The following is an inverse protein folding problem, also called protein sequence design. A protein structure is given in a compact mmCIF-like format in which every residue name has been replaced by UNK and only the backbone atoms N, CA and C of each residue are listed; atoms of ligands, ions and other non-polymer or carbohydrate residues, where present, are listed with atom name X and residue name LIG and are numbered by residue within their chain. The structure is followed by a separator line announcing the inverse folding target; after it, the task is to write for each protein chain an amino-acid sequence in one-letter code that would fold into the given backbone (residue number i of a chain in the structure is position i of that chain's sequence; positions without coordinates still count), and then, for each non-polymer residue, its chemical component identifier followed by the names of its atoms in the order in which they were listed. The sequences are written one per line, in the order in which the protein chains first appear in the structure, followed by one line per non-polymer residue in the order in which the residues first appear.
data_IF_165898529776
#
_entry.id   IF_165898529776
#
_cell.length_a   1.000
_cell.length_b   1.000
_cell.length_c   1.000
_cell.angle_alpha   90.00
_cell.angle_beta   90.00
_cell.angle_gamma   90.00
#
_symmetry.space_group_name_H-M   'P 1'
#
loop_
_entity.id
_entity.type
_entity.pdbx_description
1 polymer ?
#
# COMPACT_ATOMS: atom_id res chain seq x y z
N UNK A 1 2.50 -5.65 8.45
CA UNK A 1 2.08 -6.08 7.21
C UNK A 1 1.06 -5.38 6.99
N UNK A 2 1.09 -5.35 5.58
CA UNK A 2 0.59 -4.95 4.14
C UNK A 2 -1.48 -5.17 4.69
N UNK A 3 -2.17 -4.62 5.14
CA UNK A 3 -3.36 -4.78 5.64
C UNK A 3 -4.29 -5.08 4.01
N UNK A 4 -4.66 -6.61 4.15
CA UNK A 4 -5.60 -7.00 3.03
C UNK A 4 -6.98 -6.19 2.63
N UNK A 5 -7.17 -5.10 3.25
CA UNK A 5 -8.12 -4.12 3.03
C UNK A 5 -8.06 -3.30 2.29
N UNK A 6 -6.23 -2.63 2.52
CA UNK A 6 -6.03 -1.75 1.78
C UNK A 6 -5.53 -1.94 0.30
N UNK A 7 -5.01 -3.47 0.14
CA UNK A 7 -5.09 -4.04 -0.93
C UNK A 7 -6.03 -3.92 -2.04
N UNK A 8 -7.43 -4.22 -1.33
CA UNK A 8 -8.57 -4.95 -1.65
C UNK A 8 -9.45 -3.79 -2.13
N UNK A 9 -9.16 -2.67 -1.61
CA UNK A 9 -9.85 -1.11 -1.77
C UNK A 9 -9.18 -0.87 -2.73
N UNK A 10 -7.68 -0.39 -3.15
CA UNK A 10 -7.19 -0.15 -4.10
C UNK A 10 -7.89 -0.61 -5.26
N UNK A 11 -7.56 -2.23 -5.17
CA UNK A 11 -8.13 -2.77 -6.38
C UNK A 11 -9.59 -2.69 -7.06
N UNK A 12 -10.49 -2.05 -5.83
CA UNK A 12 -11.87 -2.15 -6.07
C UNK A 12 -12.09 -0.97 -6.74
N UNK A 13 -11.47 0.30 -6.28
CA UNK A 13 -10.90 1.39 -7.12
C UNK A 13 -10.34 1.24 -8.22
N UNK A 14 -9.34 0.35 -8.75
CA UNK A 14 -9.46 0.20 -10.13
C UNK A 14 -9.94 -0.52 -10.89
N UNK A 15 -10.94 -1.53 -10.46
CA UNK A 15 -11.66 -2.28 -10.97
C UNK A 15 -13.40 -1.28 -11.37
N UNK A 16 -13.54 -0.34 -10.46
CA UNK A 16 -14.69 0.99 -11.14
C UNK A 16 -14.24 1.04 -11.84
N UNK A 17 -12.90 1.95 -12.28
CA UNK A 17 -12.39 2.77 -13.48
C UNK A 17 -12.73 1.79 -14.78
N UNK A 18 -12.65 0.63 -14.61
CA UNK A 18 -12.77 -0.16 -16.09
C UNK A 18 -14.36 -0.90 -15.62
N UNK A 19 -15.55 -0.48 -14.77
CA UNK A 19 -16.41 -0.48 -15.11
C UNK A 19 -16.71 -2.52 -14.68
N UNK A 20 -16.13 -2.69 -13.77
CA UNK A 20 -15.57 -3.90 -13.28
C UNK A 20 -16.19 -3.89 -11.54
N UNK A 21 -16.41 -2.95 -10.95
CA UNK A 21 -16.88 -2.88 -9.73
C UNK A 21 -17.57 -3.86 -9.25
N UNK A 22 -18.56 -4.08 -9.40
CA UNK A 22 -19.78 -4.75 -8.83
C UNK A 22 -19.21 -6.80 -9.19
N UNK A 23 -18.75 -6.86 -10.22
CA UNK A 23 -18.37 -7.82 -10.48
C UNK A 23 -16.71 -8.38 -9.48
N UNK A 24 -16.67 -7.64 -9.68
CA UNK A 24 -14.47 -7.73 -9.15
C UNK A 24 -15.77 -7.65 -6.90
N UNK A 25 -15.74 -7.32 -7.19
CA UNK A 25 -16.60 -7.05 -5.51
C UNK A 25 -16.67 -8.71 -5.15
N UNK A 26 -17.55 -9.05 -5.67
CA UNK A 26 -18.29 -10.16 -5.18
C UNK A 26 -17.43 -11.69 -5.77
N UNK A 27 -16.27 -11.23 -6.62
CA UNK A 27 -15.60 -12.44 -7.92
C UNK A 27 -13.95 -12.70 -7.09
N UNK A 28 -13.28 -11.52 -6.47
CA UNK A 28 -12.35 -11.33 -6.18
C UNK A 28 -12.11 -10.86 -4.22
N UNK A 29 -11.33 -12.09 -4.01
CA UNK A 29 -10.79 -11.73 -2.37
C UNK A 29 -9.32 -12.00 -2.43
N UNK A 30 -8.85 -11.62 -1.39
CA UNK A 30 -7.15 -11.88 -0.60
C UNK A 30 -7.33 -12.92 0.75
N UNK A 31 -6.64 -13.78 0.86
CA UNK A 31 -6.06 -14.61 1.88
C UNK A 31 -5.58 -14.25 2.87
N UNK A 32 -5.43 -12.99 3.16
CA UNK A 32 -4.92 -12.18 4.11
C UNK A 32 -4.22 -11.32 4.19
N UNK A 33 -3.34 -10.53 5.47
CA UNK A 33 -2.45 -9.77 5.07
C UNK A 33 -1.09 -9.91 4.18
N UNK A 34 -0.49 -9.27 3.83
CA UNK A 34 0.85 -9.03 3.09
C UNK A 34 1.90 -8.77 3.72
N UNK A 35 2.63 -9.66 4.48
CA UNK A 35 4.17 -9.53 5.14
C UNK A 35 4.93 -8.72 4.33
N UNK A 36 5.39 -7.39 4.75
CA UNK A 36 6.30 -6.50 4.13
C UNK A 36 7.47 -7.00 4.24
N UNK A 37 8.40 -7.38 3.11
CA UNK A 37 9.87 -7.46 2.80
C UNK A 37 10.75 -6.00 2.64
N UNK A 38 11.49 -5.88 3.30
CA UNK A 38 12.10 -4.51 3.02
C UNK A 38 13.72 -4.67 4.00
N UNK A 39 14.72 -3.60 3.34
CA UNK A 39 15.85 -3.89 3.76
C UNK A 39 16.06 -4.05 5.41
N UNK A 40 15.48 -3.63 6.16
CA UNK A 40 15.66 -3.55 7.77
C UNK A 40 14.58 -4.21 8.29
N UNK A 41 13.94 -5.21 7.71
CA UNK A 41 12.86 -6.12 8.03
C UNK A 41 13.29 -6.94 9.53
N UNK A 42 14.66 -7.30 9.43
CA UNK A 42 14.48 -7.97 10.65
C UNK A 42 14.86 -7.01 12.04
N UNK A 43 14.84 -5.79 11.80
CA UNK A 43 14.84 -4.97 13.04
C UNK A 43 13.65 -4.53 14.13
N UNK A 44 13.76 -4.16 15.35
CA UNK A 44 12.25 -4.35 16.14
C UNK A 44 12.12 -2.58 15.80
N UNK A 45 11.11 -2.06 15.85
CA UNK A 45 10.34 -1.09 16.02
C UNK A 45 11.25 0.33 16.40
N UNK A 46 11.82 0.19 17.40
CA UNK A 46 12.44 1.00 17.77
C UNK A 46 13.87 1.13 17.41
N UNK A 47 14.44 0.26 16.90
CA UNK A 47 15.84 0.15 15.66
C UNK A 47 14.95 1.17 14.68
N UNK A 48 14.27 0.70 13.99
CA UNK A 48 13.47 1.28 13.09
C UNK A 48 13.52 2.79 12.72
N UNK A 49 12.81 3.27 13.84
CA UNK A 49 12.60 4.69 14.26
C UNK A 49 13.83 5.46 14.07
N UNK A 50 14.84 4.43 14.61
CA UNK A 50 16.35 5.47 14.75
C UNK A 50 17.20 4.99 13.19
N UNK A 51 16.45 4.48 12.06
CA UNK A 51 17.23 4.80 10.94
C UNK A 51 17.11 5.88 10.25
N UNK A 52 18.14 6.14 9.40
CA UNK A 52 18.27 7.56 9.18
C UNK A 52 17.81 8.77 10.11
N UNK A 53 18.20 8.85 11.01
CA UNK A 53 18.62 9.74 12.40
C UNK A 53 19.59 10.48 11.95
N UNK A 54 19.89 11.67 12.04
CA UNK A 54 20.62 12.61 11.58
C UNK A 54 21.03 12.95 13.48
N UNK A 55 22.58 13.19 13.16
CA UNK A 55 23.06 14.05 14.45
C UNK A 55 22.41 14.91 15.39
N UNK A 56 21.60 16.03 14.29
CA UNK A 56 20.75 17.06 15.16
C UNK A 56 18.92 16.46 15.25
N UNK A 57 19.00 15.12 15.07
CA UNK A 57 17.58 14.44 15.40
C UNK A 57 16.94 14.80 14.47
N UNK A 58 17.43 14.92 13.12
CA UNK A 58 16.32 14.84 12.12
C UNK A 58 16.45 13.81 11.25
N UNK A 59 15.42 13.32 10.66
CA UNK A 59 15.13 12.13 9.83
C UNK A 59 15.58 12.50 8.01
N UNK A 60 16.84 11.44 7.65
CA UNK A 60 16.33 11.45 6.19
C UNK A 60 15.65 10.74 5.48
N UNK A 61 14.56 11.68 4.66
CA UNK A 61 13.84 11.19 3.81
C UNK A 61 14.31 10.04 2.90
N UNK A 62 15.39 10.49 2.62
CA UNK A 62 15.43 8.99 1.76
C UNK A 62 15.87 7.91 2.43
N UNK A 63 16.35 7.59 3.73
CA UNK A 63 16.91 6.43 4.02
C UNK A 63 15.74 6.03 5.49
N UNK A 64 14.81 6.95 6.11
CA UNK A 64 14.41 6.99 7.13
C UNK A 64 13.13 6.13 7.17
N UNK A 65 12.59 5.21 8.42
CA UNK A 65 11.31 4.98 8.06
C UNK A 65 10.42 5.53 8.85
N UNK A 66 10.03 6.87 8.96
CA UNK A 66 9.74 7.70 9.78
C UNK A 66 9.29 9.02 8.92
N UNK A 67 7.84 9.42 8.87
CA UNK A 67 7.59 10.71 7.72
C UNK A 67 6.62 11.21 9.35
N UNK A 68 7.23 12.77 9.27
CA UNK A 68 6.08 13.54 10.18
C UNK A 68 5.08 14.42 8.98
N UNK A 69 4.29 14.96 9.14
CA UNK A 69 3.35 15.70 8.55
C UNK A 69 2.13 16.43 9.11
N UNK A 70 2.03 17.36 8.21
CA UNK A 70 0.78 18.23 9.13
C UNK A 70 -0.18 17.46 8.36
N UNK A 71 -1.35 16.59 9.15
CA UNK A 71 -2.50 16.32 8.87
C UNK A 71 -3.66 16.68 9.48
N UNK A 72 -5.08 16.55 8.18
CA UNK A 72 -6.25 17.23 9.01
C UNK A 72 -7.20 16.92 8.44
N UNK A 73 -8.56 16.70 9.15
CA UNK A 73 -10.27 16.23 8.02
C UNK A 73 -10.21 17.82 7.83
N UNK A 74 -11.13 17.55 6.21
CA UNK A 74 -11.42 18.85 6.04
C UNK A 74 -11.62 19.76 7.09
N UNK A 75 -11.96 21.03 7.13
CA UNK A 75 -12.58 22.06 7.76
C UNK A 75 -11.60 21.68 9.47
N UNK A 76 -10.91 21.46 9.66
CA UNK A 76 -10.47 21.34 10.79
C UNK A 76 -8.87 21.60 10.60
N UNK A 77 -8.31 22.27 12.14
CA UNK A 77 -6.96 22.80 11.98
C UNK A 77 -6.08 21.35 11.69
N UNK A 78 -4.98 21.32 11.30
CA UNK A 78 -3.74 20.81 10.59
C UNK A 78 -2.92 20.58 12.35
N UNK A 79 -2.82 18.96 12.06
CA UNK A 79 -2.19 18.70 13.51
C UNK A 79 -1.11 18.19 12.79
N UNK A 80 0.31 18.00 13.19
CA UNK A 80 1.57 16.79 12.70
C UNK A 80 1.58 15.25 13.26
N UNK A 81 1.13 14.27 12.53
CA UNK A 81 0.92 13.05 12.20
C UNK A 81 2.71 12.51 11.86
N UNK A 82 2.78 11.93 12.90
CA UNK A 82 4.24 10.65 12.49
C UNK A 82 3.61 9.60 12.25
N UNK A 83 4.00 8.80 10.97
CA UNK A 83 3.83 7.75 10.53
C UNK A 83 5.10 6.57 9.85
N UNK A 84 4.93 5.31 10.25
CA UNK A 84 5.64 4.52 9.01
C UNK A 84 5.81 4.95 7.94
N UNK A 85 7.20 4.72 7.26
CA UNK A 85 7.29 4.59 5.83
C UNK A 85 8.21 3.81 5.36
N UNK A 86 7.89 3.08 4.04
CA UNK A 86 9.10 2.35 3.57
C UNK A 86 9.54 2.55 2.07
N UNK A 87 10.05 3.27 1.96
CA UNK A 87 10.77 3.35 1.11
C UNK A 87 11.34 2.12 -0.03
N UNK A 88 11.40 1.07 0.07
CA UNK A 88 11.64 -0.07 -0.88
C UNK A 88 10.90 -0.70 -0.30
N UNK A 89 10.02 -1.75 -0.77
CA UNK A 89 9.56 -2.62 -0.13
C UNK A 89 8.93 -3.47 -1.48
N UNK A 90 8.51 -4.64 -0.60
CA UNK A 90 7.07 -6.08 -1.64
C UNK A 90 7.06 -7.02 -0.44
N UNK A 91 5.87 -7.72 -1.16
CA UNK A 91 4.76 -8.26 -0.49
C UNK A 91 4.20 -9.35 -1.75
N UNK A 92 3.84 -10.59 -1.08
CA UNK A 92 3.58 -11.35 -1.30
C UNK A 92 1.87 -11.80 -1.26
N UNK A 93 0.88 -11.64 -1.77
CA UNK A 93 -0.22 -11.79 -1.79
C UNK A 93 -1.05 -12.64 -2.33
N UNK A 94 -1.59 -13.85 -1.34
CA UNK A 94 -2.72 -14.92 -2.28
C UNK A 94 -3.74 -14.30 -2.68
N UNK A 95 -4.41 -14.08 -3.89
CA UNK A 95 -5.71 -14.31 -4.04
C UNK A 95 -6.73 -15.48 -4.67
N UNK A 96 -7.80 -15.06 -4.66
CA UNK A 96 -9.05 -16.26 -5.28
C UNK A 96 -9.73 -15.14 -6.32
N UNK A 97 -10.22 -15.45 -6.99
CA UNK A 97 -11.52 -14.69 -8.20
C UNK A 97 -12.28 -15.93 -9.09
N UNK A 98 -13.34 -16.09 -9.04
CA UNK A 98 -13.91 -16.65 -9.79
C UNK A 98 -13.87 -16.51 -11.35
N UNK A 99 -13.52 -17.49 -11.95
CA UNK A 99 -13.28 -17.98 -13.55
C UNK A 99 -14.32 -17.72 -14.36
N UNK A 100 -15.57 -17.94 -13.80
CA UNK A 100 -16.60 -17.64 -14.40
C UNK A 100 -17.36 -16.18 -14.45
N UNK A 101 -17.04 -15.07 -13.70
CA UNK A 101 -16.67 -13.97 -13.89
C UNK A 101 -15.61 -13.03 -14.03
N UNK A 102 -14.48 -13.52 -13.71
CA UNK A 102 -13.02 -12.47 -14.42
C UNK A 102 -12.19 -13.54 -14.65
N UNK A 103 -11.23 -13.37 -15.85
CA UNK A 103 -10.42 -14.06 -16.13
C UNK A 103 -8.90 -13.61 -15.46
N UNK A 104 -7.52 -14.58 -15.38
CA UNK A 104 -6.30 -13.79 -14.77
C UNK A 104 -6.62 -12.47 -15.62
N UNK A 105 -6.17 -12.07 -16.56
CA UNK A 105 -5.93 -10.79 -17.51
C UNK A 105 -6.33 -10.04 -17.16
N UNK A 106 -7.70 -9.80 -16.63
CA UNK A 106 -8.96 -9.50 -16.09
C UNK A 106 -8.32 -8.35 -14.65
N UNK A 107 -8.01 -9.40 -13.68
CA UNK A 107 -7.55 -9.31 -12.37
C UNK A 107 -5.64 -8.82 -12.79
N UNK A 108 -5.19 -9.07 -13.22
CA UNK A 108 -3.47 -8.52 -13.69
C UNK A 108 -3.87 -7.31 -13.85
N UNK A 109 -4.76 -6.81 -15.01
CA UNK A 109 -5.06 -5.42 -15.50
C UNK A 109 -5.37 -4.22 -14.28
N UNK A 110 -6.53 -4.83 -13.27
CA UNK A 110 -7.07 -4.09 -12.34
C UNK A 110 -5.53 -4.11 -11.31
N UNK A 111 -4.62 -4.92 -11.14
CA UNK A 111 -3.69 -4.98 -9.89
C UNK A 111 -2.96 -4.03 -10.56
N UNK A 112 -2.28 -3.72 -11.93
CA UNK A 112 -1.81 -2.94 -12.73
C UNK A 112 -1.97 -1.32 -12.58
N UNK A 113 -3.25 -1.28 -12.61
CA UNK A 113 -3.87 -0.02 -12.58
C UNK A 113 -4.07 0.72 -10.93
N UNK A 114 -4.21 -0.31 -10.45
CA UNK A 114 -4.23 -0.04 -8.44
C UNK A 114 -2.64 0.38 -8.41
N UNK A 115 -1.97 -0.25 -8.43
CA UNK A 115 -0.32 0.05 -8.12
C UNK A 115 -0.16 1.07 -8.91
N UNK A 116 -0.53 1.86 -10.30
CA UNK A 116 -0.10 2.73 -11.07
C UNK A 116 -1.24 4.24 -10.74
N UNK A 117 -1.94 4.05 -10.42
CA UNK A 117 -3.46 4.85 -10.02
C UNK A 117 -3.85 5.01 -8.81
N UNK A 118 -3.47 3.78 -8.23
CA UNK A 118 -4.59 4.06 -6.64
C UNK A 118 -4.23 4.13 -5.32
N UNK A 119 -2.56 3.24 -6.11
CA UNK A 119 -1.73 3.22 -4.64
C UNK A 119 -2.14 2.30 -3.44
N UNK A 120 -1.76 2.21 -2.37
CA UNK A 120 -2.42 1.39 -1.24
C UNK A 120 -1.47 2.37 -0.28
N UNK A 121 -1.96 2.72 1.30
CA UNK A 121 -1.56 2.95 2.32
C UNK A 121 -2.37 4.69 2.84
N UNK A 122 -2.05 5.70 3.20
CA UNK A 122 -2.48 6.16 4.22
C UNK A 122 -2.37 7.42 2.92
N UNK A 123 -1.03 7.84 2.65
CA UNK A 123 -1.15 8.86 1.84
C UNK A 123 -0.77 8.43 0.56
N UNK A 124 -1.74 8.00 -0.27
CA UNK A 124 -1.63 7.06 -1.37
C UNK A 124 -1.65 7.91 -2.56
N UNK A 125 -1.71 9.09 -3.03
CA UNK A 125 -1.18 9.70 -4.08
C UNK A 125 0.19 10.24 -4.36
N UNK A 126 1.05 10.13 -2.95
CA UNK A 126 2.04 10.68 -2.71
C UNK A 126 2.76 9.09 -2.88
N UNK A 127 2.34 7.96 -1.86
CA UNK A 127 3.21 7.30 -1.81
C UNK A 127 2.17 6.29 -1.95
N UNK A 128 2.92 4.76 -1.90
CA UNK A 128 2.55 3.71 -1.97
C UNK A 128 2.05 3.07 -3.46
N UNK A 129 2.82 3.52 -4.28
CA UNK A 129 2.73 2.98 -5.42
C UNK A 129 3.52 1.95 -5.90
N UNK A 130 3.19 0.66 -6.78
CA UNK A 130 3.48 -0.73 -6.93
C UNK A 130 3.52 -1.03 -8.02
N UNK A 131 4.02 -2.04 -8.61
CA UNK A 131 4.44 -3.25 -9.39
C UNK A 131 3.96 -4.60 -8.89
N UNK A 132 3.12 -4.94 -10.16
CA UNK A 132 2.66 -6.23 -9.65
C UNK A 132 3.20 -7.57 -10.75
N UNK A 133 3.27 -8.36 -10.16
CA UNK A 133 3.48 -9.45 -11.19
C UNK A 133 3.67 -10.32 -10.08
N UNK A 134 3.09 -11.56 -11.15
CA UNK A 134 2.08 -13.48 -11.16
C UNK A 134 3.77 -13.86 -10.48
N UNK A 135 3.45 -14.56 -9.90
CA UNK A 135 4.49 -15.66 -9.31
C UNK A 135 3.76 -17.25 -9.61
#
# INVERSE_FOLDING_TARGET
MLPQSHVEGSFQAAAKERKLGKKFERSFGLYGDGVLQFKDNDKTPEELFEVGRTKEGYFDPSTSYVDTRACGIKGSVKVPATRAIFPEWSTEVTCWFDETQLNEEEVLQVAEIAGLRYHVGTYRKLYGAFKVEKK
#
